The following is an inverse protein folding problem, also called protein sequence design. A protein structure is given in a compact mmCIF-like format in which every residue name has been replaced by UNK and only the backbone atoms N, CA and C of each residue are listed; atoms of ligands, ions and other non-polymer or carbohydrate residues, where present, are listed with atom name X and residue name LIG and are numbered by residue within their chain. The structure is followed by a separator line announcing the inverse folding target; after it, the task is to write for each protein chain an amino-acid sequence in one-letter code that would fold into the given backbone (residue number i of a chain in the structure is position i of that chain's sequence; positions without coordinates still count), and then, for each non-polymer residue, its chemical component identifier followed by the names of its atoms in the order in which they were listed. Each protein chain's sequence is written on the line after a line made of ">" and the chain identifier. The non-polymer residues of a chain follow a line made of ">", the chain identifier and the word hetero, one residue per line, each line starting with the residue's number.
data_IF_101137801942
#
_entry.id   IF_101137801942
#
_cell.length_a   1.000
_cell.length_b   1.000
_cell.length_c   1.000
_cell.angle_alpha   90.00
_cell.angle_beta   90.00
_cell.angle_gamma   90.00
#
_symmetry.space_group_name_H-M   'P 1'
#
loop_
_entity.id
_entity.type
_entity.pdbx_description
1 polymer ?
#
# COMPACT_ATOMS: atom_id res chain seq x y z
N UNK A 1 16.47 18.49 0.23
CA UNK A 1 18.04 19.13 1.04
C UNK A 1 18.67 18.15 1.39
N UNK A 2 18.15 17.25 2.55
CA UNK A 2 19.14 16.25 3.15
C UNK A 2 19.89 15.34 2.20
N UNK A 3 19.61 14.88 1.62
CA UNK A 3 20.77 14.30 0.39
C UNK A 3 22.08 15.11 0.41
N UNK A 4 21.50 15.92 -0.20
CA UNK A 4 22.36 17.22 -0.62
C UNK A 4 23.53 18.06 0.62
N UNK A 5 23.53 18.05 1.43
CA UNK A 5 23.62 18.03 3.01
C UNK A 5 24.70 16.62 3.22
N UNK A 6 25.00 15.85 2.75
CA UNK A 6 25.15 14.58 3.14
C UNK A 6 26.48 13.93 1.77
N UNK A 7 26.33 15.28 0.42
CA UNK A 7 27.18 14.93 -0.53
C UNK A 7 26.28 13.50 -1.52
N UNK A 8 25.05 13.52 -0.92
CA UNK A 8 24.76 12.51 -1.77
C UNK A 8 23.39 12.96 -2.55
N UNK A 9 23.33 11.98 -3.98
CA UNK A 9 22.23 12.76 -4.70
C UNK A 9 21.41 11.46 -4.83
N UNK A 10 20.20 11.00 -5.39
CA UNK A 10 19.57 10.16 -6.12
C UNK A 10 18.76 10.19 -6.78
N UNK A 11 18.58 9.17 -7.70
CA UNK A 11 18.00 8.75 -8.78
C UNK A 11 16.86 8.98 -8.88
N UNK A 12 15.91 9.28 -9.84
CA UNK A 12 14.52 10.02 -10.15
C UNK A 12 13.98 8.49 -9.39
N UNK A 13 13.68 7.45 -9.58
CA UNK A 13 13.78 6.35 -9.44
C UNK A 13 13.83 5.67 -7.58
N UNK A 14 14.69 6.13 -7.52
CA UNK A 14 14.70 6.34 -5.90
C UNK A 14 13.53 7.05 -5.51
N UNK A 15 13.95 8.51 -5.52
CA UNK A 15 13.16 9.71 -4.99
C UNK A 15 11.92 8.90 -4.91
N UNK A 16 11.56 7.96 -5.83
CA UNK A 16 10.09 7.83 -5.81
C UNK A 16 9.71 6.77 -4.38
N UNK A 17 10.63 5.84 -4.53
CA UNK A 17 10.53 4.99 -4.02
C UNK A 17 10.78 5.23 -2.21
N UNK A 18 11.85 6.24 -2.47
CA UNK A 18 11.71 6.54 -0.58
C UNK A 18 10.59 7.73 -0.70
N UNK A 19 10.02 8.73 -1.22
CA UNK A 19 8.26 9.28 -1.10
C UNK A 19 7.62 8.83 -0.66
N UNK A 20 7.40 7.31 -1.28
CA UNK A 20 6.38 5.97 -0.83
C UNK A 20 6.47 5.78 0.35
N UNK A 21 7.59 5.38 0.90
CA UNK A 21 7.91 4.15 2.07
C UNK A 21 8.11 5.11 3.22
N UNK A 22 8.57 6.22 2.95
CA UNK A 22 8.63 6.98 3.84
C UNK A 22 7.55 8.07 4.54
N UNK A 23 6.96 7.45 5.75
CA UNK A 23 5.73 8.18 6.51
C UNK A 23 5.69 9.64 6.69
N UNK A 24 4.89 10.07 7.35
CA UNK A 24 4.33 11.41 7.03
C UNK A 24 5.65 12.14 8.22
N UNK A 25 6.05 11.18 9.23
CA UNK A 25 7.14 11.69 10.69
C UNK A 25 8.42 12.47 9.87
N UNK A 26 8.80 13.52 10.32
CA UNK A 26 10.37 14.05 9.81
C UNK A 26 11.02 13.74 10.59
N UNK A 27 10.93 13.20 11.66
CA UNK A 27 12.37 12.57 12.77
C UNK A 27 12.09 11.04 12.33
N UNK A 28 11.73 10.33 12.09
CA UNK A 28 11.75 8.82 11.27
C UNK A 28 12.29 9.12 10.05
N UNK A 29 12.05 10.31 8.91
CA UNK A 29 12.42 10.15 7.89
C UNK A 29 13.56 10.73 7.12
N UNK A 30 14.07 11.79 8.63
CA UNK A 30 15.57 12.25 8.53
C UNK A 30 16.18 11.22 9.17
N UNK A 31 15.94 9.63 10.10
CA UNK A 31 16.47 8.62 10.40
C UNK A 31 17.05 7.64 9.15
N UNK A 32 15.69 7.95 8.16
CA UNK A 32 16.08 6.57 7.54
C UNK A 32 16.99 7.44 6.35
N UNK A 33 17.02 8.31 5.91
CA UNK A 33 17.70 9.25 4.95
C UNK A 33 19.15 9.66 5.04
N UNK A 34 19.47 9.56 6.47
CA UNK A 34 20.64 9.59 7.03
C UNK A 34 21.06 8.00 6.92
N UNK A 35 20.50 6.65 7.44
CA UNK A 35 20.66 5.43 7.21
C UNK A 35 21.18 5.29 6.03
N UNK A 36 20.34 5.60 4.71
CA UNK A 36 20.68 5.64 3.57
C UNK A 36 22.33 6.27 2.89
N UNK A 37 22.46 7.39 3.34
CA UNK A 37 23.18 7.88 2.89
C UNK A 37 24.71 7.31 3.41
N UNK A 38 24.71 6.67 4.98
CA UNK A 38 25.66 5.75 5.02
C UNK A 38 25.78 4.36 4.64
N UNK A 39 24.67 3.78 4.30
CA UNK A 39 24.70 2.95 3.36
C UNK A 39 25.51 2.51 1.96
N UNK A 40 25.08 3.98 1.24
CA UNK A 40 25.83 4.19 -0.30
C UNK A 40 27.05 4.33 -0.22
N UNK A 41 27.24 5.23 1.13
CA UNK A 41 29.04 5.72 1.48
C UNK A 41 29.47 6.31 -0.43
N UNK A 42 30.68 6.08 0.02
CA UNK A 42 31.46 6.66 -1.34
C UNK A 42 30.98 6.63 -2.64
N UNK A 43 29.89 5.07 -2.54
CA UNK A 43 29.49 5.74 -4.60
C UNK A 43 28.87 7.24 -4.51
N UNK A 44 28.49 7.91 -3.60
CA UNK A 44 27.73 9.26 -3.74
C UNK A 44 26.46 9.13 -4.29
N UNK A 45 25.85 8.11 -4.90
CA UNK A 45 24.58 7.94 -5.66
C UNK A 45 23.70 6.89 -4.99
N UNK A 46 22.35 7.13 -4.64
CA UNK A 46 21.42 6.33 -4.22
C UNK A 46 20.72 5.59 -5.32
N UNK A 47 20.62 4.51 -5.52
CA UNK A 47 20.05 4.11 -6.73
C UNK A 47 18.55 3.44 -6.15
N UNK A 48 18.08 3.06 -7.08
CA UNK A 48 16.38 2.06 -6.78
C UNK A 48 16.86 1.20 -5.37
N UNK A 49 17.69 0.62 -6.11
CA UNK A 49 18.17 -0.89 -5.31
C UNK A 49 18.50 -0.87 -3.96
N UNK A 50 19.29 0.51 -3.49
CA UNK A 50 19.83 0.92 -2.33
C UNK A 50 18.36 1.21 -1.60
N UNK A 51 17.73 2.44 -2.39
CA UNK A 51 16.33 2.55 -1.52
C UNK A 51 15.51 1.70 -1.35
N UNK A 52 15.49 0.49 -1.84
CA UNK A 52 14.68 -0.88 -1.80
C UNK A 52 15.14 -1.28 -0.69
N UNK A 53 16.76 -1.45 -0.45
CA UNK A 53 17.12 -2.37 0.01
C UNK A 53 17.47 -1.76 1.73
N UNK A 54 17.32 -0.48 1.63
CA UNK A 54 17.24 0.26 3.11
C UNK A 54 15.81 0.69 3.82
N UNK A 55 14.49 0.84 2.65
CA UNK A 55 13.15 0.57 2.93
C UNK A 55 12.69 -0.76 3.40
N UNK A 56 13.39 -2.22 3.02
CA UNK A 56 12.86 -3.12 3.26
C UNK A 56 12.70 -3.51 4.60
N UNK A 57 13.23 -2.76 5.35
CA UNK A 57 13.10 -2.91 7.29
C UNK A 57 12.09 -2.26 7.30
N UNK A 58 10.95 -1.12 6.33
CA UNK A 58 10.10 -0.59 7.49
C UNK A 58 8.95 -1.35 7.28
N UNK A 59 8.20 -0.83 8.57
CA UNK A 59 6.55 -1.22 8.59
C UNK A 59 5.78 -0.74 7.32
N UNK A 60 6.09 0.23 6.53
CA UNK A 60 5.64 0.96 5.01
C UNK A 60 5.45 -0.52 4.21
N UNK A 61 6.10 -1.28 3.87
CA UNK A 61 6.13 -2.78 2.84
C UNK A 61 5.04 -3.88 3.58
N UNK A 62 5.32 -3.78 4.78
CA UNK A 62 4.42 -4.63 5.00
C UNK A 62 3.25 -4.16 5.21
N UNK A 63 2.54 -2.73 5.19
CA UNK A 63 1.08 -2.31 4.82
C UNK A 63 0.89 -2.58 3.46
N UNK A 64 1.72 -1.83 2.31
CA UNK A 64 1.53 -2.20 1.17
C UNK A 64 1.01 -3.75 1.14
N UNK A 65 1.96 -4.64 1.49
CA UNK A 65 1.37 -6.12 0.88
C UNK A 65 -0.19 -6.17 1.76
N UNK A 66 -0.45 -5.43 2.85
CA UNK A 66 -1.81 -5.97 3.14
C UNK A 66 -2.57 -5.04 2.24
N UNK A 67 -2.35 -4.01 2.02
CA UNK A 67 -3.54 -2.95 0.78
C UNK A 67 -3.40 -4.09 -0.69
N UNK A 68 -2.27 -4.42 -0.55
CA UNK A 68 -2.03 -4.99 -2.07
C UNK A 68 -2.85 -6.98 -2.12
N UNK A 69 -2.91 -7.29 -0.94
CA UNK A 69 -3.08 -8.71 -0.27
C UNK A 69 -5.27 -8.26 -0.66
N UNK A 70 -5.68 -6.85 0.11
CA UNK A 70 -6.96 -7.10 0.04
C UNK A 70 -7.35 -6.75 -1.47
N UNK A 71 -6.55 -5.82 -2.30
CA UNK A 71 -7.00 -5.05 -3.52
C UNK A 71 -7.01 -6.48 -4.32
N UNK A 72 -6.57 -7.46 -3.98
CA UNK A 72 -6.38 -8.52 -5.03
C UNK A 72 -6.72 -9.98 -4.97
N UNK A 73 -7.85 -9.90 -3.89
CA UNK A 73 -8.77 -10.82 -3.08
C UNK A 73 -8.02 -11.93 -2.83
N UNK A 74 -6.43 -12.04 -1.98
CA UNK A 74 -5.82 -12.78 -1.75
C UNK A 74 -6.07 -12.72 -0.50
N UNK A 75 -6.87 -13.59 0.01
CA UNK A 75 -6.90 -14.10 1.80
C UNK A 75 -6.00 -15.16 2.20
N UNK A 76 -5.12 -15.58 1.87
CA UNK A 76 -4.06 -15.97 2.58
C UNK A 76 -2.88 -15.46 2.67
N UNK A 77 -2.50 -14.59 1.57
CA UNK A 77 -1.58 -13.53 1.71
C UNK A 77 -1.85 -12.44 3.06
N UNK A 78 -3.16 -12.21 2.71
CA UNK A 78 -3.53 -11.17 3.66
C UNK A 78 -3.44 -11.59 5.00
N UNK A 79 -4.04 -12.63 5.16
CA UNK A 79 -3.95 -13.38 6.57
C UNK A 79 -2.11 -13.38 7.38
N UNK A 80 -1.20 -13.40 6.84
CA UNK A 80 -0.10 -13.43 6.68
C UNK A 80 0.65 -12.60 6.76
N UNK A 81 0.15 -11.42 6.27
CA UNK A 81 0.83 -10.02 6.18
C UNK A 81 0.11 -9.47 7.83
N UNK A 82 -0.87 -9.50 7.90
CA UNK A 82 -2.14 -9.15 9.15
C UNK A 82 -1.14 -9.80 10.20
N UNK A 83 -1.11 -11.08 10.46
CA UNK A 83 0.28 -11.25 11.50
C UNK A 83 0.89 -10.84 11.55
N UNK A 84 1.95 -10.51 10.51
CA UNK A 84 3.14 -10.11 10.51
C UNK A 84 3.38 -9.05 11.07
N UNK A 85 2.19 -7.51 10.43
CA UNK A 85 2.18 -6.39 10.41
C UNK A 85 1.52 -6.00 12.25
N UNK A 86 0.80 -6.74 13.06
CA UNK A 86 0.70 -6.77 14.19
C UNK A 86 2.09 -7.47 15.17
N UNK A 87 2.47 -8.10 15.09
CA UNK A 87 3.56 -8.69 15.42
C UNK A 87 5.12 -7.54 15.59
N UNK A 88 4.42 -6.77 14.19
CA UNK A 88 5.32 -5.50 14.32
C UNK A 88 4.95 -4.01 15.15
N UNK A 89 3.85 -4.55 15.71
CA UNK A 89 3.38 -3.33 16.58
C UNK A 89 2.39 -2.09 15.67
N UNK A 90 1.63 -2.64 14.40
CA UNK A 90 1.18 -1.90 13.80
C UNK A 90 0.28 -1.79 13.79
N UNK A 91 -0.63 -0.62 14.78
CA UNK A 91 -2.08 -0.29 14.77
C UNK A 91 -3.33 -0.74 14.24
N UNK A 92 -4.21 -1.11 14.12
CA UNK A 92 -5.36 -1.56 13.74
C UNK A 92 -6.13 -0.14 12.81
N UNK A 93 -6.15 1.31 13.67
CA UNK A 93 -6.46 2.41 12.90
C UNK A 93 -5.45 3.03 11.81
N UNK A 94 -4.09 2.13 11.90
CA UNK A 94 -2.65 2.71 10.56
C UNK A 94 -3.20 1.61 9.84
N UNK A 95 -3.38 0.41 9.98
CA UNK A 95 -3.51 -0.04 8.86
C UNK A 95 -5.21 0.28 8.04
N UNK A 96 -5.79 0.89 8.64
CA UNK A 96 -7.07 0.88 8.06
C UNK A 96 -7.29 2.13 7.44
N UNK A 97 -6.38 3.48 7.72
CA UNK A 97 -5.87 4.73 6.88
C UNK A 97 -5.11 3.86 6.13
N UNK A 98 -4.14 3.49 5.81
CA UNK A 98 -3.05 3.11 4.82
C UNK A 98 -4.45 2.31 3.59
N UNK A 99 -4.40 1.43 4.07
CA UNK A 99 -5.59 0.57 3.34
C UNK A 99 -6.77 1.69 2.35
N UNK A 100 -7.20 2.57 3.44
CA UNK A 100 -8.07 3.45 2.66
C UNK A 100 -7.49 4.40 1.62
N UNK A 101 -5.81 4.59 2.27
CA UNK A 101 -5.43 5.65 1.34
C UNK A 101 -5.23 5.10 0.20
N UNK A 102 -4.94 3.70 -0.18
CA UNK A 102 -4.63 2.83 -1.47
C UNK A 102 -5.71 2.69 -1.99
N UNK A 103 -7.27 2.67 -1.57
CA UNK A 103 -8.08 2.65 -2.38
C UNK A 103 -8.99 3.77 -3.13
N UNK A 104 -8.35 4.81 -2.50
CA UNK A 104 -8.50 6.11 -2.43
C UNK A 104 -8.20 6.62 -3.82
N UNK A 105 -7.00 5.86 -4.36
CA UNK A 105 -5.75 6.37 -5.42
C UNK A 105 -6.42 4.70 -6.46
N UNK A 106 -7.26 4.01 -6.08
CA UNK A 106 -7.84 2.90 -6.91
C UNK A 106 -9.33 4.05 -7.53
N UNK A 107 -9.91 4.36 -6.69
CA UNK A 107 -11.32 5.04 -6.83
C UNK A 107 -11.17 6.18 -8.02
N UNK A 108 -9.82 6.88 -7.44
CA UNK A 108 -9.21 8.02 -8.52
C UNK A 108 -9.02 7.71 -10.00
N UNK A 109 -8.16 7.11 -10.18
CA UNK A 109 -8.12 6.44 -11.32
C UNK A 109 -9.04 5.55 -11.66
N UNK A 110 -10.05 4.54 -11.23
CA UNK A 110 -11.12 4.68 -11.62
C UNK A 110 -12.48 5.53 -12.79
N UNK A 111 -12.37 6.42 -11.45
CA UNK A 111 -13.13 8.13 -11.96
C UNK A 111 -13.18 8.06 -13.34
N UNK A 112 -11.12 8.87 -13.08
CA UNK A 112 -10.60 9.53 -14.72
C UNK A 112 -10.92 8.17 -15.85
N UNK A 113 -11.12 7.08 -15.28
CA UNK A 113 -11.06 6.10 -16.92
C UNK A 113 -12.87 6.02 -17.11
N UNK A 114 -13.59 6.04 -16.12
CA UNK A 114 -15.11 6.32 -16.55
C UNK A 114 -15.44 7.60 -17.02
N UNK A 115 -14.45 8.65 -17.57
CA UNK A 115 -14.81 9.59 -18.12
C UNK A 115 -13.57 9.53 -19.17
N UNK A 116 -13.33 8.49 -19.94
CA UNK A 116 -12.53 8.55 -21.07
C UNK A 116 -11.38 8.34 -20.95
N UNK A 117 -10.73 8.41 -19.60
CA UNK A 117 -8.83 8.82 -19.94
C UNK A 117 -8.70 6.76 -19.98
N UNK A 118 -7.18 6.77 -20.38
CA UNK A 118 -6.64 5.55 -20.65
C UNK A 118 -6.08 5.30 -19.22
N UNK A 119 -6.08 4.10 -18.80
CA UNK A 119 -5.53 3.64 -17.48
C UNK A 119 -4.12 4.38 -17.02
N UNK A 120 -3.36 4.53 -18.42
CA UNK A 120 -1.81 4.74 -18.14
C UNK A 120 -2.01 5.99 -17.61
N UNK A 121 -2.81 7.07 -18.58
CA UNK A 121 -2.95 8.47 -18.23
C UNK A 121 -3.79 8.98 -17.22
N UNK A 122 -4.83 7.78 -16.71
CA UNK A 122 -5.30 8.65 -14.83
C UNK A 122 -3.93 7.82 -13.99
N UNK A 123 -3.29 6.81 -13.97
CA UNK A 123 -1.94 6.32 -13.29
C UNK A 123 -1.04 7.43 -13.49
N UNK A 124 -0.64 8.07 -14.14
CA UNK A 124 0.20 9.28 -14.28
C UNK A 124 -0.06 10.33 -13.73
N UNK A 125 -1.34 10.70 -13.06
CA UNK A 125 -1.61 11.91 -12.42
C UNK A 125 -2.15 11.57 -10.78
N UNK A 126 -1.82 10.12 -10.46
CA UNK A 126 -1.26 10.04 -9.33
C UNK A 126 -0.35 10.49 -8.68
N UNK A 127 -0.30 11.27 -7.04
CA UNK A 127 0.35 11.90 -6.22
C UNK A 127 0.64 11.56 -4.92
N UNK A 128 1.75 10.50 -4.47
CA UNK A 128 2.99 10.24 -5.23
C UNK A 128 2.64 9.34 -6.62
N UNK A 129 3.63 9.35 -7.40
CA UNK A 129 3.35 8.43 -8.78
C UNK A 129 3.21 7.07 -8.00
N UNK A 130 2.62 6.09 -9.10
CA UNK A 130 3.07 4.34 -8.39
C UNK A 130 4.20 3.88 -8.81
N UNK A 131 4.74 3.20 -8.24
CA UNK A 131 6.20 2.55 -8.81
C UNK A 131 5.78 1.36 -9.83
N UNK A 132 6.72 1.38 -10.71
CA UNK A 132 7.01 0.88 -11.79
C UNK A 132 6.53 -0.68 -11.65
N UNK A 133 6.99 -1.70 -10.51
CA UNK A 133 6.83 -2.90 -10.35
C UNK A 133 5.77 -3.37 -10.52
N UNK A 134 4.38 -2.06 -9.53
CA UNK A 134 3.48 -2.21 -8.86
C UNK A 134 2.16 -2.12 -10.18
N UNK A 135 2.49 -1.41 -11.39
CA UNK A 135 1.76 -0.76 -11.69
C UNK A 135 0.78 -1.68 -12.74
N UNK A 136 1.38 -3.10 -13.10
CA UNK A 136 0.47 -3.95 -13.26
C UNK A 136 -0.38 -4.70 -12.43
N UNK A 137 -0.14 -4.93 -11.17
CA UNK A 137 -1.09 -5.56 -10.03
C UNK A 137 -2.12 -3.96 -9.83
N UNK A 138 -2.12 -3.22 -9.94
CA UNK A 138 -3.19 -2.24 -9.78
C UNK A 138 -3.80 -1.91 -11.07
N UNK A 139 -3.43 -2.36 -12.24
CA UNK A 139 -4.28 -2.09 -13.48
C UNK A 139 -5.55 -3.29 -13.55
N UNK A 140 -4.48 -4.49 -12.62
CA UNK A 140 -5.53 -5.74 -12.75
C UNK A 140 -6.70 -5.48 -11.85
N UNK A 141 -6.31 -5.02 -10.66
CA UNK A 141 -7.27 -4.26 -9.42
C UNK A 141 -8.39 -3.60 -9.97
N UNK A 142 -8.05 -2.18 -10.97
CA UNK A 142 -8.77 -1.52 -11.65
C UNK A 142 -10.41 -2.02 -12.03
N UNK A 143 -9.78 -3.59 -12.58
CA UNK A 143 -10.90 -4.34 -13.57
C UNK A 143 -11.56 -5.03 -12.27
N UNK A 144 -11.38 -5.46 -11.10
CA UNK A 144 -12.15 -6.04 -9.95
C UNK A 144 -12.65 -4.88 -8.93
N UNK A 145 -12.01 -3.81 -9.09
CA UNK A 145 -12.73 -2.96 -8.24
C UNK A 145 -13.28 -1.99 -9.28
N UNK A 146 -14.23 -1.66 -9.73
CA UNK A 146 -14.97 -0.51 -10.30
C UNK A 146 -15.21 0.42 -9.25
N UNK A 147 -15.64 1.82 -9.76
CA UNK A 147 -15.94 3.00 -9.01
C UNK A 147 -16.49 3.18 -7.54
N UNK A 148 -17.95 2.62 -8.14
CA UNK A 148 -19.10 2.18 -7.21
C UNK A 148 -18.51 0.84 -5.75
N UNK A 149 -17.95 0.05 -6.45
CA UNK A 149 -17.11 -0.84 -5.51
C UNK A 149 -15.88 -0.39 -4.44
N UNK A 150 -15.38 0.27 -4.93
CA UNK A 150 -14.47 1.43 -3.72
C UNK A 150 -15.17 1.90 -3.26
N UNK A 151 -15.87 2.71 -3.61
CA UNK A 151 -17.17 3.43 -2.38
C UNK A 151 -17.72 3.01 -1.40
N UNK A 152 -18.26 1.72 -1.46
CA UNK A 152 -18.54 0.66 -0.44
C UNK A 152 -17.41 0.16 0.30
N UNK A 153 -16.17 -0.11 -0.45
CA UNK A 153 -14.90 -0.16 0.49
C UNK A 153 -14.69 0.99 1.46
N UNK A 154 -14.75 1.82 1.02
CA UNK A 154 -13.89 3.01 1.44
C UNK A 154 -15.05 3.37 2.83
N UNK A 155 -16.59 2.69 2.91
CA UNK A 155 -17.50 3.39 3.60
C UNK A 155 -17.48 2.37 4.58
N UNK A 156 -17.22 0.79 4.36
CA UNK A 156 -16.73 -0.12 5.09
C UNK A 156 -15.45 0.22 6.30
N UNK A 157 -14.45 0.50 5.50
CA UNK A 157 -13.24 1.00 6.04
C UNK A 157 -13.43 2.30 7.09
N UNK A 158 -13.98 3.23 7.30
CA UNK A 158 -14.12 4.29 7.97
C UNK A 158 -14.97 3.75 9.00
N UNK A 159 -15.91 3.13 8.59
CA UNK A 159 -17.18 2.93 9.71
C UNK A 159 -15.96 2.14 10.66
N UNK A 160 -15.44 0.68 9.92
CA UNK A 160 -14.47 0.23 11.21
C UNK A 160 -13.54 0.58 11.63
N UNK A 161 -12.89 1.64 11.12
CA UNK A 161 -11.82 2.82 11.55
C UNK A 161 -12.49 3.63 12.77
N UNK A 162 -14.42 4.00 12.57
CA UNK A 162 -14.51 4.64 13.64
C UNK A 162 -14.56 3.65 14.76
N UNK A 163 -15.24 2.33 14.70
CA UNK A 163 -15.35 1.16 15.31
C UNK A 163 -14.09 1.23 16.43
N UNK A 164 -12.84 0.94 15.65
CA UNK A 164 -11.75 0.49 16.71
C UNK A 164 -11.17 1.97 17.29
N UNK A 165 -11.88 3.00 17.57
CA UNK A 165 -11.63 4.27 18.41
C UNK A 165 -12.45 4.19 19.75
N UNK A 166 -13.81 3.45 19.28
CA UNK A 166 -14.72 3.35 20.50
C UNK A 166 -14.21 2.45 21.79
N UNK A 167 -14.33 2.97 22.67
CA UNK A 167 -13.50 2.24 23.84
C UNK A 167 -14.58 0.98 23.95
N UNK A 168 -13.31 -0.49 24.16
CA UNK A 168 -14.12 -1.71 24.85
C UNK A 168 -14.19 -2.43 23.57
N UNK A 169 -14.16 -1.78 22.26
CA UNK A 169 -14.41 -2.73 21.02
C UNK A 169 -12.48 -3.38 20.50
N UNK A 170 -12.69 -4.73 20.00
CA UNK A 170 -11.65 -5.35 19.75
C UNK A 170 -11.16 -4.60 19.07
N UNK A 171 -10.09 -4.05 19.01
CA UNK A 171 -9.64 -3.28 17.27
C UNK A 171 -9.18 -4.11 16.49
N UNK A 172 -8.53 -5.05 17.02
CA UNK A 172 -7.67 -6.12 16.02
C UNK A 172 -8.49 -6.90 15.14
N UNK A 173 -9.32 -7.51 16.01
CA UNK A 173 -10.23 -8.36 15.42
C UNK A 173 -11.37 -7.71 14.79
N UNK A 174 -11.59 -6.41 14.95
CA UNK A 174 -12.77 -5.58 13.96
C UNK A 174 -11.91 -5.42 12.62
N UNK A 175 -10.78 -5.01 12.78
CA UNK A 175 -9.97 -4.73 11.63
C UNK A 175 -9.54 -6.14 10.64
N UNK A 176 -8.84 -7.19 11.17
CA UNK A 176 -8.92 -8.73 10.47
C UNK A 176 -10.35 -8.58 9.67
N UNK A 177 -11.34 -8.93 10.83
CA UNK A 177 -12.72 -9.31 10.22
C UNK A 177 -12.67 -8.48 8.80
N UNK A 178 -12.61 -6.89 9.07
CA UNK A 178 -13.33 -6.06 7.61
C UNK A 178 -12.34 -6.23 6.70
N UNK A 179 -11.22 -6.42 7.04
CA UNK A 179 -9.68 -6.50 5.35
C UNK A 179 -10.58 -8.05 4.63
N UNK A 180 -10.12 -8.71 5.80
CA UNK A 180 -10.95 -9.84 5.10
C UNK A 180 -12.03 -10.69 4.55
N UNK A 181 -13.24 -9.86 4.85
CA UNK A 181 -14.28 -9.44 4.54
C UNK A 181 -14.17 -8.74 2.74
N UNK A 182 -13.56 -7.91 2.93
CA UNK A 182 -13.52 -6.64 1.74
C UNK A 182 -12.74 -7.58 0.40
N UNK A 183 -11.49 -8.64 0.90
CA UNK A 183 -10.81 -9.28 0.04
C UNK A 183 -11.67 -10.47 -0.52
N UNK A 184 -11.98 -11.24 0.08
CA UNK A 184 -13.33 -12.10 0.16
C UNK A 184 -13.95 -12.01 -0.75
N UNK A 185 -14.84 -10.13 -1.34
CA UNK A 185 -15.86 -9.78 -1.88
C UNK A 185 -14.96 -10.09 -3.41
N UNK A 186 -13.87 -9.51 -3.46
CA UNK A 186 -13.29 -9.73 -4.94
C UNK A 186 -12.97 -10.74 -5.28
N UNK A 187 -12.77 -11.66 -4.63
CA UNK A 187 -11.93 -13.34 -4.88
C UNK A 187 -13.06 -13.78 -6.34
N UNK A 188 -12.46 -14.20 -7.27
CA UNK A 188 -13.06 -14.71 -8.12
C UNK A 188 -13.98 -16.06 -7.40
N UNK A 189 -14.98 -16.17 -8.13
CA UNK A 189 -15.96 -17.91 -7.74
C UNK A 189 -14.84 -18.79 -7.87
N UNK A 190 -14.11 -20.04 -7.14
CA UNK A 190 -13.53 -20.84 -7.35
C UNK A 190 -14.10 -21.84 -8.05
N UNK A 191 -13.10 -22.15 -8.99
CA UNK A 191 -13.85 -22.67 -10.39
C UNK A 191 -14.13 -24.44 -9.50
N UNK A 192 -15.12 -24.56 -9.51
CA UNK A 192 -15.35 -26.43 -9.33
C UNK A 192 -14.53 -26.95 -9.81
N UNK A 193 -14.13 -28.02 -8.92
CA UNK A 193 -12.86 -28.82 -9.21
C UNK A 193 -13.05 -29.55 -10.12
N UNK A 194 -12.83 -29.67 -11.14
CA UNK A 194 -12.70 -30.98 -12.34
C UNK A 194 -13.27 -32.53 -12.10
N UNK A 195 -14.61 -32.72 -11.93
CA UNK A 195 -14.29 -33.94 -11.89
C UNK A 195 -13.79 -34.67 -12.92
N UNK A 196 -12.81 -35.19 -12.67
CA UNK A 196 -12.27 -36.53 -13.69
C UNK A 196 -12.91 -37.35 -13.40
N UNK A 197 -13.54 -37.63 -14.70
CA UNK A 197 -14.49 -39.31 -15.20
C UNK A 197 -13.60 -39.92 -14.92
#
# INVERSE_FOLDING_TARGET
>A
MLFRSQGVTASREAMVCLSNSLGSDRGITRAELVKLALYVGDKGKVELDDAMACTADSSALSLDDVAYAVGNGDVALLEKSLERVFLEGVSPIQLFRWTSGYFRRLHFVGSQMAQGMTADGAMAKLKPPLFFKVKGKFRSQLRMWPPERVSGALERLMDAERDCKTTGFPAETICHRTLLALAASVRPASRPPRTTR
#
